data_IF_119074081877
#
_entry.id   IF_119074081877
#
_cell.length_a   1.000
_cell.length_b   1.000
_cell.length_c   1.000
_cell.angle_alpha   90.00
_cell.angle_beta   90.00
_cell.angle_gamma   90.00
#
_symmetry.space_group_name_H-M   'P 1'
#
loop_
_entity.id
_entity.type
_entity.pdbx_description
1 polymer ?
#
# COMPACT_ATOMS: atom_id res chain seq x y z
N UNK A 1 -15.80 5.58 6.49
CA UNK A 1 -16.47 5.17 5.15
C UNK A 1 -16.06 3.82 4.77
N UNK A 2 -16.18 3.49 3.51
CA UNK A 2 -15.83 2.32 3.44
C UNK A 2 -14.11 2.63 2.06
N UNK A 3 -12.90 1.95 2.57
CA UNK A 3 -11.70 2.01 2.39
C UNK A 3 -12.12 1.70 0.65
N UNK A 4 -10.68 3.08 -0.07
CA UNK A 4 -10.70 3.15 -1.54
C UNK A 4 -10.23 1.85 -1.67
N UNK A 5 -10.64 1.02 -2.52
CA UNK A 5 -9.70 -0.39 -3.55
C UNK A 5 -8.56 0.22 -4.06
N UNK A 6 -7.19 -0.25 -4.33
CA UNK A 6 -6.16 0.11 -4.99
C UNK A 6 -6.85 -1.30 -5.90
N UNK A 7 -6.72 -0.79 -6.93
CA UNK A 7 -6.62 -1.73 -8.53
C UNK A 7 -5.24 -2.44 -8.67
N UNK A 8 -5.10 -3.55 -8.66
CA UNK A 8 -4.27 -4.38 -8.88
C UNK A 8 -3.57 -4.67 -10.08
N UNK A 9 -2.28 -4.45 -11.16
CA UNK A 9 -2.16 -4.65 -11.96
C UNK A 9 -1.24 -6.19 -12.51
N UNK A 10 -2.19 -7.27 -13.13
CA UNK A 10 -1.46 -8.21 -13.43
C UNK A 10 -0.22 -7.71 -14.34
N UNK A 11 1.17 -8.21 -13.98
CA UNK A 11 1.94 -8.08 -14.97
C UNK A 11 2.12 -9.35 -16.27
N UNK A 12 2.43 -9.49 -17.03
CA UNK A 12 2.52 -10.28 -18.54
C UNK A 12 3.89 -10.53 -19.17
N UNK A 13 4.06 -11.20 -19.87
CA UNK A 13 5.44 -11.78 -20.36
C UNK A 13 5.33 -10.72 -21.83
N UNK A 14 3.98 -10.28 -22.00
CA UNK A 14 4.55 -8.75 -23.44
C UNK A 14 4.86 -8.26 -23.08
N UNK A 15 4.85 -7.80 -21.58
CA UNK A 15 4.83 -6.80 -20.49
C UNK A 15 3.88 -5.93 -20.53
N UNK A 16 4.04 -4.78 -19.49
CA UNK A 16 2.28 -4.47 -19.37
C UNK A 16 2.87 -2.39 -18.61
N UNK A 17 1.92 -1.52 -19.07
CA UNK A 17 2.17 -0.24 -18.78
C UNK A 17 2.06 -0.27 -17.62
N UNK A 18 3.22 0.86 -17.14
CA UNK A 18 2.80 1.35 -15.34
C UNK A 18 1.09 1.77 -15.53
N UNK A 19 0.61 1.45 -14.46
CA UNK A 19 -0.74 1.82 -13.99
C UNK A 19 -0.42 3.64 -13.57
N UNK A 20 -2.47 4.13 -13.91
CA UNK A 20 -2.58 5.52 -13.27
C UNK A 20 -2.19 5.52 -11.94
N UNK A 21 -1.26 6.03 -11.50
CA UNK A 21 -0.93 6.23 -9.89
C UNK A 21 -2.09 7.04 -9.07
N UNK A 22 -2.80 6.19 -8.71
CA UNK A 22 -4.05 6.69 -7.26
C UNK A 22 -3.24 7.52 -6.50
N UNK A 23 -3.91 8.66 -6.25
CA UNK A 23 -3.84 9.88 -5.25
C UNK A 23 -4.08 9.22 -3.60
N UNK A 24 -3.43 9.31 -2.87
CA UNK A 24 -3.44 9.08 -1.45
C UNK A 24 -4.90 9.70 -0.75
N UNK A 25 -5.94 8.92 -0.13
CA UNK A 25 -7.21 9.41 0.44
C UNK A 25 -7.04 9.53 1.73
N UNK A 26 -6.44 10.38 2.50
CA UNK A 26 -6.16 10.37 4.32
C UNK A 26 -7.58 10.03 5.22
N UNK A 27 -9.17 10.19 3.78
CA UNK A 27 -10.36 10.14 5.14
C UNK A 27 -10.77 9.23 4.41
N UNK A 28 -10.92 8.34 3.24
CA UNK A 28 -11.11 7.30 3.22
C UNK A 28 -9.96 6.21 3.79
N UNK A 29 -9.03 6.28 3.47
CA UNK A 29 -7.93 5.34 3.50
C UNK A 29 -7.71 4.77 2.54
N UNK A 30 -7.04 3.50 2.25
CA UNK A 30 -6.88 2.65 1.03
C UNK A 30 -7.36 1.14 1.75
N UNK A 31 -7.37 0.07 0.58
CA UNK A 31 -7.23 -1.32 1.35
C UNK A 31 -6.40 -1.73 -0.60
N UNK A 32 -5.91 -2.77 -0.08
CA UNK A 32 -4.74 -3.46 -1.25
C UNK A 32 -5.50 -4.88 -1.49
N UNK A 33 -5.96 -5.66 -2.58
CA UNK A 33 -6.53 -7.08 -2.36
C UNK A 33 -4.67 -7.64 -2.27
N UNK A 34 -4.53 -8.59 -1.52
CA UNK A 34 -3.16 -9.22 -1.09
C UNK A 34 -3.63 -10.85 -1.72
N UNK A 35 -2.73 -11.70 -3.06
CA UNK A 35 -2.43 -12.27 -2.78
C UNK A 35 -1.20 -13.33 -2.20
N UNK A 36 -0.68 -12.90 -1.56
CA UNK A 36 0.67 -13.26 -1.16
C UNK A 36 2.29 -12.86 -2.02
N UNK A 37 1.78 -12.15 -3.53
CA UNK A 37 3.08 -12.18 -4.02
C UNK A 37 2.46 -10.57 -5.03
N UNK A 38 1.52 -9.86 -4.12
CA UNK A 38 1.38 -8.19 -4.34
C UNK A 38 2.47 -7.93 -4.06
N UNK A 39 2.61 -7.06 -5.56
CA UNK A 39 3.62 -5.70 -4.66
C UNK A 39 3.37 -3.90 -4.66
N UNK A 40 3.59 -3.63 -3.66
CA UNK A 40 2.50 -2.22 -3.44
C UNK A 40 3.61 -1.03 -3.53
N UNK A 41 3.48 -0.11 -4.85
CA UNK A 41 4.45 0.81 -4.90
C UNK A 41 3.74 2.38 -4.34
N UNK A 42 4.90 3.17 -3.86
CA UNK A 42 4.40 4.28 -2.88
C UNK A 42 5.59 5.45 -3.13
N UNK A 43 5.01 6.40 -4.12
CA UNK A 43 5.68 7.76 -4.38
C UNK A 43 5.31 8.53 -3.54
N UNK A 44 6.46 9.74 -2.88
CA UNK A 44 5.88 10.73 -2.21
C UNK A 44 5.85 11.59 -3.33
N UNK A 45 4.95 12.35 -3.67
CA UNK A 45 4.96 13.54 -4.42
C UNK A 45 5.04 15.22 -4.16
N UNK A 46 5.31 14.31 -2.50
CA UNK A 46 5.94 16.17 -1.93
C UNK A 46 7.24 16.50 -2.16
N UNK A 47 7.64 17.52 -2.47
CA UNK A 47 9.16 18.14 -3.00
C UNK A 47 9.93 18.37 -1.71
N UNK A 48 10.01 18.10 -0.36
CA UNK A 48 10.76 18.16 0.40
C UNK A 48 10.44 17.39 1.98
N UNK A 49 8.89 17.71 2.32
CA UNK A 49 8.58 16.82 3.35
C UNK A 49 8.36 14.97 3.24
N UNK A 50 9.32 14.28 3.76
CA UNK A 50 8.33 12.77 4.00
C UNK A 50 7.41 12.61 4.68
N UNK A 51 6.42 11.68 4.33
CA UNK A 51 5.52 11.32 4.16
C UNK A 51 5.18 10.06 4.74
N UNK A 52 4.35 9.84 5.97
CA UNK A 52 3.74 8.52 6.43
C UNK A 52 2.76 7.67 5.73
N UNK A 53 3.27 6.65 5.77
CA UNK A 53 2.56 5.51 5.33
C UNK A 53 2.37 3.96 6.02
N UNK A 54 1.11 3.81 6.45
CA UNK A 54 0.76 2.58 7.47
C UNK A 54 -0.29 1.44 7.20
N UNK A 55 0.92 0.59 7.05
CA UNK A 55 0.14 -1.22 6.32
C UNK A 55 -0.70 -1.79 8.18
N UNK A 56 -1.70 -1.75 8.24
CA UNK A 56 -2.52 -2.40 8.85
C UNK A 56 -2.08 -3.80 8.81
N UNK A 57 -2.31 -4.24 10.08
CA UNK A 57 -1.91 -5.49 10.49
C UNK A 57 -2.86 -6.02 11.41
N UNK A 58 -4.26 -6.82 10.92
CA UNK A 58 -5.53 -7.15 11.12
C UNK A 58 -5.17 -8.29 11.81
N UNK A 59 -4.37 -9.06 12.17
CA UNK A 59 -3.96 -10.40 12.48
C UNK A 59 -3.82 -9.97 14.29
N UNK A 60 -4.72 -10.91 15.01
CA UNK A 60 -4.28 -11.00 16.85
C UNK A 60 -3.49 -12.11 17.27
N UNK A 61 -2.34 -11.95 17.59
CA UNK A 61 -1.78 -13.12 18.20
C UNK A 61 -1.99 -13.63 19.81
N UNK A 62 -2.76 -14.52 20.42
CA UNK A 62 -2.97 -14.51 21.50
C UNK A 62 -4.03 -13.47 22.40
N UNK A 63 -4.80 -12.70 21.14
CA UNK A 63 -5.83 -12.08 21.87
C UNK A 63 -5.33 -10.81 21.71
N UNK A 64 -3.94 -10.77 21.10
CA UNK A 64 -3.25 -9.25 21.37
C UNK A 64 -3.16 -8.57 19.72
N UNK A 65 -3.46 -7.79 19.42
CA UNK A 65 -2.98 -6.89 18.05
C UNK A 65 -1.56 -7.20 17.51
N UNK A 66 -1.48 -7.33 17.07
CA UNK A 66 -0.04 -7.18 15.90
C UNK A 66 0.03 -5.71 15.38
N UNK A 67 1.18 -5.09 16.12
CA UNK A 67 1.63 -3.38 15.86
C UNK A 67 1.43 -3.46 14.52
N UNK A 68 0.73 -1.78 13.78
CA UNK A 68 1.44 -2.12 12.13
C UNK A 68 2.64 -1.55 12.38
N UNK A 69 2.67 -1.77 10.70
CA UNK A 69 3.84 -1.38 9.54
C UNK A 69 3.96 -0.13 9.68
N UNK A 70 4.46 1.02 10.62
CA UNK A 70 4.53 2.37 9.75
C UNK A 70 5.60 2.83 9.09
N UNK A 71 5.96 3.07 8.08
CA UNK A 71 6.73 3.58 7.08
C UNK A 71 7.26 5.17 6.75
N UNK A 72 8.35 5.44 6.98
CA UNK A 72 8.06 7.01 6.25
C UNK A 72 8.84 6.95 5.04
N UNK A 73 7.97 7.53 3.88
CA UNK A 73 8.35 7.49 2.29
C UNK A 73 9.35 9.01 2.22
N UNK A 74 10.41 8.74 2.39
CA UNK A 74 11.04 10.46 1.94
C UNK A 74 10.40 11.53 0.62
N UNK A 75 10.72 12.80 0.98
CA UNK A 75 10.64 13.49 -0.81
C UNK A 75 11.25 13.01 -1.72
N UNK A 76 10.25 13.06 -2.88
CA UNK A 76 10.46 12.58 -3.98
C UNK A 76 10.70 11.31 -4.23
N UNK A 77 10.57 10.39 -3.09
CA UNK A 77 11.12 8.70 -3.14
C UNK A 77 10.09 7.92 -3.54
N UNK A 78 10.69 6.72 -4.29
CA UNK A 78 9.58 5.97 -4.12
C UNK A 78 9.96 4.82 -2.90
N UNK A 79 9.30 4.20 -2.55
CA UNK A 79 8.96 3.15 -1.83
C UNK A 79 8.18 1.76 -2.19
N UNK A 80 9.03 0.78 -2.70
CA UNK A 80 8.26 -0.70 -3.00
C UNK A 80 8.57 -1.50 -1.62
N UNK A 81 6.97 -2.34 -1.06
CA UNK A 81 6.69 -3.50 -0.24
C UNK A 81 6.15 -4.29 -1.26
N UNK A 82 7.44 -5.22 -1.48
CA UNK A 82 6.44 -6.38 -1.94
C UNK A 82 6.94 -7.93 -0.71
N UNK A 83 6.01 -9.11 -1.28
CA UNK A 83 6.01 -9.89 -0.51
C UNK A 83 4.92 -9.74 1.12
N UNK A 84 3.80 -9.48 1.00
CA UNK A 84 2.70 -8.39 2.28
C UNK A 84 2.40 -10.14 2.37
N UNK A 85 3.08 -11.06 3.65
CA UNK A 85 2.67 -12.25 4.16
C UNK A 85 1.05 -11.96 4.15
N UNK A 86 0.52 -12.87 3.56
CA UNK A 86 -0.78 -13.10 3.85
C UNK A 86 -1.40 -13.58 5.65
N UNK A 87 -0.56 -14.18 5.96
CA UNK A 87 -0.90 -14.74 7.53
C UNK A 87 -0.59 -13.44 8.45
N UNK A 88 0.11 -12.61 8.20
CA UNK A 88 0.70 -10.79 8.75
C UNK A 88 -0.73 -10.02 8.22
N UNK A 89 -1.26 -9.55 6.82
CA UNK A 89 -2.29 -8.98 6.70
C UNK A 89 -3.36 -8.86 6.11
N UNK A 90 -3.41 -10.51 6.32
CA UNK A 90 -4.77 -11.10 5.13
C UNK A 90 -5.03 -10.86 4.12
N UNK A 91 -5.84 -11.73 3.15
CA UNK A 91 -6.55 -11.09 1.78
C UNK A 91 -6.69 -9.52 1.50
N UNK A 92 -6.61 -8.79 2.38
CA UNK A 92 -7.67 -7.54 1.95
C UNK A 92 -6.06 -6.56 2.96
N UNK A 93 -5.09 -6.20 2.60
CA UNK A 93 -4.44 -5.07 2.90
C UNK A 93 -4.58 -3.47 3.66
N UNK A 94 -5.59 -3.39 4.85
CA UNK A 94 -6.00 -2.03 4.59
C UNK A 94 -4.35 -0.90 4.92
N UNK A 95 -4.78 0.12 4.16
CA UNK A 95 -3.19 0.78 3.49
C UNK A 95 -3.50 1.97 4.49
N UNK A 96 -3.01 2.71 5.06
CA UNK A 96 -3.35 4.37 5.77
C UNK A 96 -2.54 5.20 5.29
N UNK A 97 -2.72 6.43 4.59
CA UNK A 97 -1.71 7.41 4.08
C UNK A 97 -2.07 8.77 4.98
N UNK A 98 -1.04 9.29 4.97
CA UNK A 98 -0.96 10.62 5.61
C UNK A 98 -2.00 11.69 5.18
N UNK A 99 -1.60 11.61 3.56
CA UNK A 99 -1.92 12.42 2.15
C UNK A 99 -1.86 11.98 1.63
N UNK A 100 -2.67 13.32 0.55
CA UNK A 100 -2.86 12.60 -1.14
C UNK A 100 -1.54 13.04 -1.88
N UNK A 101 -0.48 13.46 -1.81
CA UNK A 101 0.84 13.96 -2.03
C UNK A 101 0.96 11.90 -2.08
N UNK A 102 1.02 11.01 -1.31
CA UNK A 102 1.37 9.85 -1.80
C UNK A 102 0.54 9.69 -2.49
N UNK A 103 1.20 8.47 -3.13
CA UNK A 103 0.74 8.29 -5.26
C UNK A 103 1.02 7.02 -4.66
N UNK A 104 -0.16 5.78 -4.66
CA UNK A 104 -0.28 4.35 -4.70
C UNK A 104 -0.35 3.71 -6.08
N UNK A 105 -0.16 2.85 -6.67
CA UNK A 105 0.12 1.74 -7.14
C UNK A 105 0.13 0.27 -6.89
N UNK A 106 -0.72 -0.94 -7.66
CA UNK A 106 0.09 -1.97 -7.18
C UNK A 106 0.24 -3.17 -8.24
N UNK A 107 1.11 -4.25 -8.17
CA UNK A 107 0.76 -5.04 -9.05
C UNK A 107 1.06 -6.53 -8.44
N UNK A 108 0.72 -6.99 -9.55
CA UNK A 108 1.17 -8.91 -9.54
C UNK A 108 1.55 -9.57 -10.26
N UNK A 109 2.76 -10.74 -10.00
CA UNK A 109 3.29 -11.63 -11.29
C UNK A 109 1.96 -12.34 -11.52
#
# INVERSE_FOLDING_TARGET
>A
MPRTSIPVTKLSDAGVVDPVEQNGDPVNQHALANTGKTVLRVRNAHATLARTLTLVTPVTVGGKAVADTVVSVPATSTRTFGDLSRALYGTNVPVDVETSGLKLVAFEP
#
